data_IF_923860211807
#
_entry.id   IF_923860211807
#
_cell.length_a   1.000
_cell.length_b   1.000
_cell.length_c   1.000
_cell.angle_alpha   90.00
_cell.angle_beta   90.00
_cell.angle_gamma   90.00
#
_symmetry.space_group_name_H-M   'P 1'
#
loop_
_entity.id
_entity.type
_entity.pdbx_description
1 polymer ?
#
# COMPACT_ATOMS: atom_id res chain seq x y z
N UNK A 1 45.44 10.35 -35.27
CA UNK A 1 44.42 9.25 -33.99
C UNK A 1 44.75 10.31 -32.56
N UNK A 2 43.46 10.73 -32.15
CA UNK A 2 43.32 11.06 -30.96
C UNK A 2 41.61 11.09 -30.13
N UNK A 3 41.43 10.00 -29.60
CA UNK A 3 40.51 9.50 -29.16
C UNK A 3 39.74 10.27 -28.31
N UNK A 4 38.31 11.20 -28.79
CA UNK A 4 37.92 11.99 -28.02
C UNK A 4 37.20 11.64 -26.54
N UNK A 5 37.60 11.22 -25.41
CA UNK A 5 37.06 10.40 -24.34
C UNK A 5 35.91 11.63 -24.33
N UNK A 6 34.07 11.09 -24.91
CA UNK A 6 33.04 11.33 -24.23
C UNK A 6 33.16 10.52 -22.66
N UNK A 7 33.01 11.43 -21.59
CA UNK A 7 32.79 11.75 -20.49
C UNK A 7 31.20 11.30 -20.32
N UNK A 8 30.64 10.03 -19.55
CA UNK A 8 29.29 9.92 -19.25
C UNK A 8 28.64 10.78 -18.07
N UNK A 9 28.18 11.84 -18.31
CA UNK A 9 27.38 12.63 -17.08
C UNK A 9 26.58 11.85 -16.21
N UNK A 10 27.13 11.31 -15.00
CA UNK A 10 26.19 9.99 -13.83
C UNK A 10 25.29 10.33 -13.34
N UNK A 11 24.07 10.53 -13.73
CA UNK A 11 22.90 11.26 -12.93
C UNK A 11 22.77 10.74 -11.95
N UNK A 12 22.70 11.71 -10.81
CA UNK A 12 22.28 10.80 -9.42
C UNK A 12 21.04 10.18 -9.26
N UNK A 13 21.47 8.74 -8.87
CA UNK A 13 20.23 8.07 -8.16
C UNK A 13 19.90 8.87 -6.90
N UNK A 14 18.91 9.31 -6.83
CA UNK A 14 18.04 9.34 -5.79
C UNK A 14 18.22 8.78 -4.61
N UNK A 15 18.74 8.14 -3.80
CA UNK A 15 18.89 7.55 -2.81
C UNK A 15 16.96 7.25 -1.78
N UNK A 16 16.35 6.80 -1.76
CA UNK A 16 14.99 6.74 -1.18
C UNK A 16 15.12 6.70 0.30
N UNK A 17 14.42 7.83 1.22
CA UNK A 17 14.75 7.35 2.34
C UNK A 17 14.02 5.52 3.10
N UNK A 18 14.84 5.76 4.05
CA UNK A 18 14.59 4.08 4.34
C UNK A 18 13.04 3.72 4.76
N UNK A 19 12.05 4.50 5.43
CA UNK A 19 10.64 4.60 5.55
C UNK A 19 10.14 4.90 4.44
N UNK A 20 10.21 5.17 3.45
CA UNK A 20 9.14 4.97 1.92
C UNK A 20 9.93 3.58 1.33
N UNK A 21 10.37 2.61 1.32
CA UNK A 21 11.12 2.22 1.47
C UNK A 21 10.85 0.65 1.85
N UNK A 22 10.79 1.11 3.42
CA UNK A 22 9.78 0.21 4.80
C UNK A 22 8.24 -0.35 3.98
N UNK A 23 7.52 1.37 3.64
CA UNK A 23 6.14 1.41 2.85
C UNK A 23 5.87 0.66 1.80
N UNK A 24 6.45 0.99 0.66
CA UNK A 24 6.50 0.00 -0.56
C UNK A 24 6.53 -1.73 -0.30
N UNK A 25 7.39 -2.11 0.72
CA UNK A 25 7.98 -3.20 0.86
C UNK A 25 6.80 -3.76 1.44
N UNK A 26 5.89 -3.03 2.88
CA UNK A 26 4.31 -3.64 3.40
C UNK A 26 3.57 -3.81 2.05
N UNK A 27 3.35 -2.37 1.45
CA UNK A 27 2.64 -2.99 0.32
C UNK A 27 2.85 -4.02 -0.82
N UNK A 28 3.66 -4.19 -1.43
CA UNK A 28 4.03 -5.33 -1.77
C UNK A 28 3.65 -6.61 -0.94
N UNK A 29 4.18 -6.70 0.21
CA UNK A 29 3.62 -7.96 0.85
C UNK A 29 1.82 -7.98 1.13
N UNK A 30 1.22 -7.06 1.39
CA UNK A 30 0.03 -6.54 1.34
C UNK A 30 -0.90 -7.31 0.15
N UNK A 31 -0.30 -7.10 -0.89
CA UNK A 31 -0.58 -7.23 -2.15
C UNK A 31 -1.10 -9.04 -2.71
N UNK A 32 0.55 -9.11 -2.08
CA UNK A 32 0.83 -10.79 -2.25
C UNK A 32 -0.45 -11.71 -1.21
N UNK A 33 -0.30 -11.00 -0.58
CA UNK A 33 -1.05 -11.60 0.35
C UNK A 33 -2.64 -11.87 -0.09
N UNK A 34 -3.02 -10.60 -0.69
CA UNK A 34 -4.29 -10.41 -1.04
C UNK A 34 -4.68 -11.35 -2.41
N UNK A 35 -3.61 -11.35 -3.28
CA UNK A 35 -3.51 -12.36 -4.30
C UNK A 35 -3.62 -14.02 -3.55
N UNK A 36 -3.00 -14.44 -3.02
CA UNK A 36 -3.12 -16.32 -2.55
C UNK A 36 -4.25 -16.04 -1.93
N UNK A 37 -4.86 -14.77 -1.38
CA UNK A 37 -6.78 -15.03 -0.88
C UNK A 37 -7.44 -15.07 -2.00
N UNK A 38 -7.30 -15.09 -3.21
CA UNK A 38 -7.73 -15.06 -4.32
C UNK A 38 -8.10 -13.69 -5.01
N UNK A 39 -7.74 -12.55 -4.49
CA UNK A 39 -8.10 -10.99 -4.81
C UNK A 39 -7.28 -10.74 -6.12
N UNK A 40 -7.54 -9.47 -7.20
CA UNK A 40 -7.28 -9.80 -8.35
C UNK A 40 -6.14 -7.89 -7.66
N UNK A 41 -5.40 -8.27 -7.54
CA UNK A 41 -4.88 -6.59 -7.21
C UNK A 41 -4.97 -5.11 -8.71
N UNK A 42 -5.62 -4.49 -8.04
CA UNK A 42 -6.16 -3.59 -8.87
C UNK A 42 -5.21 -2.23 -9.50
N UNK A 43 -4.84 -1.59 -8.11
CA UNK A 43 -4.11 -0.73 -8.29
C UNK A 43 -2.90 -1.14 -6.41
N UNK A 44 -1.88 -0.66 -6.64
CA UNK A 44 -0.82 0.03 -5.17
C UNK A 44 -0.31 0.84 -5.21
N UNK A 45 -0.54 1.71 -4.07
CA UNK A 45 0.19 3.49 -3.83
C UNK A 45 -0.53 4.22 -4.65
N UNK A 46 -1.78 4.14 -5.08
CA UNK A 46 -2.59 4.61 -6.07
C UNK A 46 -2.72 6.37 -5.50
N UNK A 47 -2.23 7.20 -6.33
CA UNK A 47 -1.95 8.84 -5.89
C UNK A 47 -3.12 9.76 -6.63
N UNK A 48 -3.29 10.85 -6.36
CA UNK A 48 -4.22 11.42 -6.83
C UNK A 48 -4.00 13.24 -5.88
N UNK A 49 -4.17 14.38 -6.74
CA UNK A 49 -4.24 15.42 -5.76
C UNK A 49 -4.31 15.66 -4.37
N UNK A 50 -5.66 14.65 -3.92
CA UNK A 50 -5.99 14.72 -2.57
C UNK A 50 -5.66 13.67 -1.56
N UNK A 51 -4.19 12.84 -2.20
CA UNK A 51 -3.89 11.49 -0.97
C UNK A 51 -3.50 10.67 -1.77
N UNK A 52 -3.65 9.42 -1.39
CA UNK A 52 -3.47 8.30 -1.66
C UNK A 52 -3.95 6.57 -1.23
N UNK A 53 -4.29 5.93 -1.81
CA UNK A 53 -4.30 4.47 -1.29
C UNK A 53 -3.74 3.76 -1.67
N UNK A 54 -3.36 2.51 -0.93
CA UNK A 54 -2.11 1.81 -0.11
C UNK A 54 -2.42 0.57 -1.56
N UNK A 55 -3.67 -0.04 -0.98
CA UNK A 55 -3.72 -1.22 -1.73
C UNK A 55 -5.60 -1.14 -2.59
N UNK A 56 -5.60 -1.60 -3.90
CA UNK A 56 -7.23 -1.31 -4.23
C UNK A 56 -6.98 -3.01 -4.61
N UNK A 57 -8.42 -4.13 -4.17
CA UNK A 57 -8.18 -4.93 -4.71
C UNK A 57 -10.10 -5.57 -5.28
N UNK A 58 -9.67 -6.51 -5.59
CA UNK A 58 -11.62 -7.14 -5.66
C UNK A 58 -11.13 -8.29 -5.77
N UNK A 59 -12.12 -9.55 -5.39
CA UNK A 59 -12.78 -11.05 -5.42
C UNK A 59 -13.88 -11.38 -6.83
N UNK A 60 -14.16 -10.22 -7.56
CA UNK A 60 -15.00 -9.77 -8.62
C UNK A 60 -16.70 -9.30 -8.35
N UNK A 61 -16.60 -9.20 -6.96
CA UNK A 61 -17.74 -8.85 -6.09
C UNK A 61 -18.04 -7.66 -5.71
N UNK A 62 -16.33 -7.99 -4.61
CA UNK A 62 -16.56 -6.55 -3.29
C UNK A 62 -14.59 -6.00 -3.93
N UNK A 63 -15.11 -5.08 -3.90
CA UNK A 63 -13.63 -3.96 -4.18
C UNK A 63 -13.20 -3.68 -2.66
N UNK A 64 -12.03 -3.89 -2.62
CA UNK A 64 -11.07 -3.97 -0.62
C UNK A 64 -10.28 -2.76 -1.49
N UNK A 65 -10.39 -1.71 -0.19
CA UNK A 65 -9.36 -0.94 -0.08
C UNK A 65 -8.67 -1.02 1.04
N UNK A 66 -7.29 -1.61 1.09
CA UNK A 66 -6.55 -2.02 2.15
C UNK A 66 -5.52 -0.83 2.78
N UNK A 67 -5.49 -0.24 3.96
CA UNK A 67 -4.80 0.64 4.23
C UNK A 67 -3.74 -0.44 4.76
N UNK A 68 -2.22 -0.42 4.84
CA UNK A 68 -1.20 -0.81 4.97
C UNK A 68 -0.02 0.07 5.96
N UNK A 69 -0.05 -0.63 7.26
CA UNK A 69 0.89 -0.40 7.98
C UNK A 69 2.35 -1.53 8.06
N UNK A 70 2.82 -1.06 8.44
CA UNK A 70 4.54 -1.63 8.15
C UNK A 70 5.15 -1.10 9.42
N UNK A 71 6.04 -1.82 10.02
CA UNK A 71 7.11 -1.49 11.11
C UNK A 71 8.25 -2.67 11.11
N UNK A 72 8.83 -1.90 11.55
CA UNK A 72 10.46 -3.26 11.93
C UNK A 72 10.25 -2.90 13.70
N UNK A 73 10.27 -4.48 14.12
CA UNK A 73 10.58 -4.64 15.25
C UNK A 73 9.12 -4.67 16.24
N UNK A 74 9.22 -5.49 17.60
CA UNK A 74 8.11 -4.97 18.43
C UNK A 74 8.07 -3.81 19.35
N UNK A 75 7.37 -3.20 18.78
CA UNK A 75 7.34 -1.73 19.76
C UNK A 75 5.66 -2.56 20.02
N UNK A 76 5.46 -2.78 21.61
CA UNK A 76 4.05 -2.43 22.20
C UNK A 76 3.19 -1.84 21.38
N UNK A 77 1.79 -2.52 21.06
CA UNK A 77 0.89 -1.70 20.67
C UNK A 77 0.06 -2.95 19.18
N UNK A 78 -1.22 -3.22 19.62
CA UNK A 78 -1.42 -3.97 19.45
C UNK A 78 -2.05 -4.44 17.09
N UNK A 79 -0.67 -3.66 16.82
CA UNK A 79 -0.73 -3.32 15.16
C UNK A 79 -2.06 -2.75 14.99
N UNK A 80 -3.22 -3.25 15.58
CA UNK A 80 -4.47 -2.25 15.31
C UNK A 80 -4.62 -1.24 16.13
N UNK A 81 -3.61 -0.13 15.56
CA UNK A 81 -4.36 1.01 16.07
C UNK A 81 -5.51 1.22 15.22
N UNK A 82 -6.68 2.02 16.00
CA UNK A 82 -7.76 2.45 15.18
C UNK A 82 -7.66 3.04 14.60
N UNK A 83 -8.09 2.73 13.02
CA UNK A 83 -8.19 4.19 11.79
C UNK A 83 -8.88 5.21 12.73
N UNK A 84 -8.65 6.35 12.85
CA UNK A 84 -9.07 7.53 13.07
C UNK A 84 -10.03 8.23 12.26
N UNK A 85 -11.26 8.80 13.01
CA UNK A 85 -12.39 8.87 11.93
C UNK A 85 -12.52 10.12 10.77
N UNK A 86 -10.83 10.83 10.89
CA UNK A 86 -10.63 11.56 10.11
C UNK A 86 -9.66 11.09 8.99
N UNK A 87 -9.22 9.41 8.99
CA UNK A 87 -8.70 8.98 8.54
C UNK A 87 -9.51 8.09 7.53
N UNK A 88 -10.46 7.53 8.28
CA UNK A 88 -11.57 6.59 7.75
C UNK A 88 -12.37 7.61 6.57
N UNK A 89 -12.40 8.49 7.19
CA UNK A 89 -13.28 9.78 6.07
C UNK A 89 -12.78 10.28 4.74
N UNK A 90 -11.35 10.43 4.97
CA UNK A 90 -10.27 10.16 3.91
C UNK A 90 -10.27 9.72 3.00
N UNK A 91 -9.89 7.90 4.05
CA UNK A 91 -10.15 6.95 2.49
C UNK A 91 -11.41 7.39 2.22
N UNK A 92 -12.56 6.59 2.71
CA UNK A 92 -13.54 6.87 2.23
C UNK A 92 -13.90 7.41 1.09
N UNK A 93 -13.68 8.90 0.89
CA UNK A 93 -13.29 10.46 -0.34
C UNK A 93 -12.47 9.63 -1.01
N UNK A 94 -11.00 9.42 -0.78
CA UNK A 94 -9.90 8.91 -2.06
C UNK A 94 -10.67 7.52 -2.77
N UNK A 95 -11.42 6.39 -2.13
CA UNK A 95 -12.16 5.74 -2.78
C UNK A 95 -13.22 6.15 -3.61
N UNK A 96 -13.54 7.02 -3.22
CA UNK A 96 -14.49 7.51 -4.50
C UNK A 96 -14.14 8.24 -5.85
N UNK A 97 -12.97 9.24 -5.22
CA UNK A 97 -11.91 9.42 -6.59
C UNK A 97 -11.48 8.19 -7.14
N UNK A 98 -11.17 7.32 -6.96
CA UNK A 98 -10.45 5.81 -7.68
C UNK A 98 -11.54 5.40 -8.60
N UNK A 99 -12.81 5.04 -7.30
CA UNK A 99 -13.88 4.80 -8.57
C UNK A 99 -14.52 5.61 -9.76
N UNK A 100 -14.29 6.95 -9.69
CA UNK A 100 -14.49 7.72 -10.84
C UNK A 100 -13.43 7.74 -11.70
N UNK A 101 -12.77 7.51 -11.66
CA UNK A 101 -10.85 7.51 -12.34
C UNK A 101 -10.76 6.22 -12.91
N UNK A 102 -11.41 5.11 -12.49
CA UNK A 102 -11.49 4.05 -13.18
C UNK A 102 -13.11 3.63 -13.41
N UNK A 103 -13.76 4.36 -13.82
CA UNK A 103 -14.91 4.09 -14.03
C UNK A 103 -16.01 2.78 -13.11
N UNK A 104 -15.61 2.68 -12.16
CA UNK A 104 -16.15 1.30 -11.69
C UNK A 104 -17.51 1.67 -10.52
N UNK A 105 -18.54 1.54 -11.12
CA UNK A 105 -19.67 1.20 -9.73
C UNK A 105 -20.44 0.21 -9.75
N UNK A 106 -20.16 -1.27 -9.83
CA UNK A 106 -21.06 -2.44 -9.71
C UNK A 106 -20.96 -3.14 -8.34
N UNK A 107 -19.25 -3.21 -7.75
CA UNK A 107 -19.23 -3.26 -6.60
C UNK A 107 -19.96 -3.29 -5.38
N UNK A 108 -20.25 -4.23 -4.18
CA UNK A 108 -20.05 -3.36 -2.96
C UNK A 108 -18.70 -2.76 -2.49
N UNK A 109 -18.29 -2.17 -1.60
CA UNK A 109 -16.96 -1.33 -1.17
C UNK A 109 -16.68 -2.10 0.42
N UNK A 110 -15.29 -2.33 0.81
CA UNK A 110 -15.05 -3.03 2.38
C UNK A 110 -13.55 -2.60 2.22
N UNK A 111 -13.84 -1.91 3.22
CA UNK A 111 -12.27 -1.17 4.26
C UNK A 111 -11.84 -2.46 4.63
N UNK A 112 -10.57 -2.72 4.49
CA UNK A 112 -9.73 -3.26 5.42
C UNK A 112 -8.36 -3.03 6.06
N UNK A 113 -7.49 -3.47 7.46
CA UNK A 113 -6.36 -2.87 7.56
C UNK A 113 -5.80 -4.65 7.49
N UNK A 114 -4.02 -4.25 6.87
CA UNK A 114 -3.23 -5.09 6.67
C UNK A 114 -1.91 -4.68 7.83
N UNK A 115 -1.56 -5.18 8.51
CA UNK A 115 -0.69 -5.02 9.50
C UNK A 115 0.42 -6.01 9.25
N UNK A 116 1.99 -5.13 9.01
CA UNK A 116 3.15 -6.08 9.12
C UNK A 116 4.01 -5.61 9.88
N UNK A 117 4.48 -6.50 10.76
CA UNK A 117 5.71 -6.48 11.06
C UNK A 117 7.20 -7.08 10.80
N UNK A 118 7.96 -6.33 10.46
CA UNK A 118 9.63 -7.13 9.14
C UNK A 118 10.44 -7.09 10.82
N UNK A 119 10.19 -7.97 11.73
CA UNK A 119 11.55 -7.77 12.51
C UNK A 119 13.12 -8.34 11.10
N UNK A 120 14.05 -7.56 11.75
CA UNK A 120 15.45 -8.01 11.93
C UNK A 120 16.00 -9.11 11.69
N UNK A 121 15.35 -10.50 12.04
CA UNK A 121 15.29 -11.65 12.44
C UNK A 121 14.26 -12.60 12.62
N UNK A 122 14.01 -13.28 11.94
CA UNK A 122 12.90 -14.05 12.07
C UNK A 122 11.78 -14.13 10.90
N UNK A 123 10.41 -14.73 11.18
CA UNK A 123 9.78 -13.94 10.14
C UNK A 123 8.22 -13.27 9.71
N UNK A 124 7.94 -12.85 8.67
CA UNK A 124 6.82 -11.42 8.18
C UNK A 124 5.49 -12.01 9.17
N UNK A 125 5.57 -11.23 10.07
CA UNK A 125 4.05 -11.34 10.90
C UNK A 125 3.44 -10.13 10.17
N UNK A 126 2.23 -11.17 9.64
CA UNK A 126 0.86 -10.53 8.66
C UNK A 126 -0.14 -10.27 9.22
N UNK A 127 -0.78 -9.74 10.00
CA UNK A 127 -2.36 -9.48 10.13
C UNK A 127 -3.21 -8.67 9.30
N UNK A 128 -4.49 -9.13 8.76
CA UNK A 128 -5.39 -8.68 8.10
C UNK A 128 -6.53 -8.84 8.87
N UNK A 129 -7.08 -7.46 8.71
CA UNK A 129 -8.34 -7.34 9.51
C UNK A 129 -9.43 -6.85 8.71
N UNK A 130 -10.28 -7.83 7.68
CA UNK A 130 -11.46 -7.39 6.92
C UNK A 130 -12.71 -6.45 7.55
N UNK A 131 -13.43 -5.45 6.93
CA UNK A 131 -14.14 -4.67 7.33
C UNK A 131 -13.94 -4.14 8.61
N UNK A 132 -12.64 -3.16 8.58
CA UNK A 132 -11.94 -2.43 9.62
C UNK A 132 -12.85 -1.32 10.42
N UNK A 133 -13.59 -0.77 8.87
CA UNK A 133 -14.50 0.42 8.97
C UNK A 133 -15.49 0.71 7.90
#
# INVERSE_FOLDING_TARGET
MSTLERSAARVPVKVEAPHLRLGRRGEDLAARHLAKLGFVVLSKNWRCREGELDVVATDGRTLVVCEVKTRTGPKYGDGAEAVTADKMARIRRLTSRWLSAHRVGWCQIRFDVISIVLPENGDVQLRHIEGAF
#
